data_IF_164038090162
#
_entry.id   IF_164038090162
#
_cell.length_a   1.000
_cell.length_b   1.000
_cell.length_c   1.000
_cell.angle_alpha   90.00
_cell.angle_beta   90.00
_cell.angle_gamma   90.00
#
_symmetry.space_group_name_H-M   'P 1'
#
loop_
_entity.id
_entity.type
_entity.pdbx_description
1 polymer ?
#
# COMPACT_ATOMS: atom_id res chain seq x y z
N UNK A 1 27.85 -3.71 5.17
CA UNK A 1 27.34 -3.63 6.67
C UNK A 1 25.82 -3.47 6.34
N UNK A 2 25.04 -4.04 6.52
CA UNK A 2 23.74 -4.00 6.68
C UNK A 2 22.89 -2.64 6.54
N UNK A 3 22.08 -2.11 5.47
CA UNK A 3 21.29 -1.52 5.56
C UNK A 3 19.97 -1.14 6.33
N UNK A 4 19.88 -0.92 7.64
CA UNK A 4 18.79 -0.96 8.04
C UNK A 4 17.96 0.15 8.05
N UNK A 5 16.66 -0.08 7.54
CA UNK A 5 15.50 1.28 7.57
C UNK A 5 15.09 2.27 8.71
N UNK A 6 14.91 1.34 10.14
CA UNK A 6 14.74 2.01 11.30
C UNK A 6 15.70 2.08 11.90
N UNK A 7 15.80 3.34 12.55
CA UNK A 7 16.30 4.13 14.11
C UNK A 7 15.33 3.24 15.07
N UNK A 8 16.50 3.51 16.33
CA UNK A 8 15.42 2.70 16.95
C UNK A 8 14.43 3.21 18.08
N UNK A 9 13.76 4.73 17.50
CA UNK A 9 13.04 4.90 18.16
C UNK A 9 11.61 4.46 16.78
N UNK A 10 11.84 4.29 15.94
CA UNK A 10 10.64 4.38 14.76
C UNK A 10 10.40 2.95 14.90
N UNK A 11 11.38 1.88 15.19
CA UNK A 11 11.54 0.74 15.12
C UNK A 11 10.58 0.35 17.20
N UNK A 12 11.03 0.83 17.91
CA UNK A 12 10.01 1.13 18.70
C UNK A 12 8.58 1.11 18.85
N UNK A 13 8.06 2.42 17.89
CA UNK A 13 6.80 2.31 18.04
C UNK A 13 6.43 1.76 16.88
N UNK A 14 6.77 1.22 15.86
CA UNK A 14 6.30 0.27 14.86
C UNK A 14 6.28 -0.99 15.66
N UNK A 15 6.94 -1.50 16.54
CA UNK A 15 6.72 -3.16 17.54
C UNK A 15 5.75 -3.29 18.57
N UNK A 16 5.29 -1.67 18.83
CA UNK A 16 4.71 -1.71 19.56
C UNK A 16 2.79 -1.84 18.80
N UNK A 17 2.63 -1.40 17.60
CA UNK A 17 1.52 -1.84 16.60
C UNK A 17 1.34 -2.98 16.04
N UNK A 18 2.86 -3.17 15.94
CA UNK A 18 2.71 -4.85 15.35
C UNK A 18 2.44 -5.91 16.97
N UNK A 19 2.29 -5.48 17.92
CA UNK A 19 2.00 -6.56 19.05
C UNK A 19 0.79 -5.84 18.86
N UNK A 20 0.39 -4.96 18.63
CA UNK A 20 -1.50 -4.47 19.21
C UNK A 20 -2.08 -5.45 17.55
N UNK A 21 -1.75 -5.59 16.70
CA UNK A 21 -2.18 -6.46 15.73
C UNK A 21 -1.71 -7.65 15.87
N UNK A 22 -1.23 -8.78 17.02
CA UNK A 22 -0.81 -9.95 17.41
C UNK A 22 0.51 -9.97 16.70
N UNK A 23 0.69 -9.69 16.17
CA UNK A 23 2.40 -10.01 15.92
C UNK A 23 2.93 -10.30 16.95
N UNK A 24 3.61 -11.61 17.08
CA UNK A 24 4.48 -11.83 18.26
C UNK A 24 5.63 -11.48 18.27
N UNK A 25 6.21 -10.96 19.83
CA UNK A 25 7.76 -10.24 19.91
C UNK A 25 8.43 -11.46 19.67
N UNK A 26 8.87 -11.87 18.86
CA UNK A 26 10.05 -12.99 18.29
C UNK A 26 11.52 -11.97 18.73
N UNK A 27 12.56 -12.95 19.32
CA UNK A 27 14.07 -12.13 19.01
C UNK A 27 14.21 -11.79 17.86
N UNK A 28 14.26 -12.32 16.15
CA UNK A 28 14.30 -11.46 15.01
C UNK A 28 13.30 -10.68 14.49
N UNK A 29 12.33 -10.25 15.31
CA UNK A 29 11.15 -9.68 14.84
C UNK A 29 11.71 -8.40 14.25
N UNK A 30 12.51 -7.68 14.38
CA UNK A 30 13.05 -6.86 14.01
C UNK A 30 13.46 -6.74 12.87
N UNK A 31 14.62 -8.07 12.68
CA UNK A 31 15.61 -8.48 11.50
C UNK A 31 14.62 -8.95 10.17
N UNK A 32 13.63 -9.19 10.68
CA UNK A 32 12.15 -9.93 9.50
C UNK A 32 11.82 -8.58 8.98
N UNK A 33 11.38 -7.51 9.61
CA UNK A 33 10.62 -6.36 9.35
C UNK A 33 11.76 -5.71 8.27
N UNK A 34 13.40 -5.51 8.84
CA UNK A 34 13.95 -4.51 7.99
C UNK A 34 14.50 -5.46 6.79
N UNK A 35 14.45 -6.39 6.94
CA UNK A 35 14.67 -7.77 5.93
C UNK A 35 13.59 -7.28 4.66
N UNK A 36 12.52 -7.37 5.03
CA UNK A 36 11.06 -6.70 4.31
C UNK A 36 11.32 -5.67 3.65
N UNK A 37 11.41 -4.29 4.28
CA UNK A 37 11.94 -2.89 4.10
C UNK A 37 13.18 -2.67 3.21
N UNK A 38 13.73 -3.66 3.45
CA UNK A 38 15.19 -3.43 2.81
C UNK A 38 14.64 -4.37 1.14
N UNK A 39 13.68 -5.30 0.63
CA UNK A 39 13.63 -5.39 -0.30
C UNK A 39 12.38 -5.00 -1.25
N UNK A 40 11.56 -4.13 -0.10
CA UNK A 40 10.72 -3.02 -0.67
C UNK A 40 11.40 -1.90 -1.51
N UNK A 41 12.40 -1.83 -0.91
CA UNK A 41 13.15 -0.51 -0.76
C UNK A 41 14.72 -0.67 -2.14
N UNK A 42 15.19 -1.91 -2.66
CA UNK A 42 15.91 -2.52 -3.41
C UNK A 42 15.35 -3.17 -4.61
N UNK A 43 13.90 -3.50 -4.23
CA UNK A 43 13.65 -4.09 -5.29
C UNK A 43 14.03 -5.77 -5.99
N UNK A 44 14.68 -6.42 -4.99
CA UNK A 44 15.53 -7.39 -5.25
C UNK A 44 14.69 -9.03 -5.28
N UNK A 45 14.52 -9.86 -5.77
CA UNK A 45 14.19 -10.76 -5.63
C UNK A 45 14.67 -11.38 -3.98
N UNK A 46 13.75 -11.97 -4.02
CA UNK A 46 13.72 -12.39 -2.17
C UNK A 46 14.72 -13.35 -1.84
N UNK A 47 15.12 -14.42 -2.54
CA UNK A 47 16.45 -14.88 -2.71
C UNK A 47 17.51 -14.39 -2.55
N UNK A 48 17.98 -13.30 -3.00
CA UNK A 48 18.68 -12.14 -2.71
C UNK A 48 18.83 -11.43 -1.91
N UNK A 49 18.25 -11.73 -1.22
CA UNK A 49 17.91 -11.14 0.37
C UNK A 49 19.78 -11.29 1.28
N UNK A 50 20.35 -10.08 1.55
CA UNK A 50 21.66 -10.58 2.38
C UNK A 50 21.58 -11.26 3.83
N UNK A 51 22.48 -12.43 3.51
CA UNK A 51 21.93 -13.22 4.59
C UNK A 51 22.44 -12.84 6.00
N UNK A 52 22.42 -11.68 6.18
CA UNK A 52 22.90 -11.34 7.73
C UNK A 52 20.94 -10.80 8.12
N UNK A 53 20.05 -10.93 7.06
CA UNK A 53 19.00 -10.98 7.79
C UNK A 53 18.14 -12.15 8.11
N UNK A 54 18.78 -13.25 7.38
CA UNK A 54 18.54 -14.42 8.12
C UNK A 54 18.25 -15.59 6.59
N UNK A 55 17.02 -16.65 6.81
CA UNK A 55 17.06 -17.29 5.92
C UNK A 55 16.07 -16.36 5.14
N UNK A 56 15.75 -16.22 3.77
CA UNK A 56 14.80 -15.62 2.69
C UNK A 56 13.61 -16.67 2.49
N UNK A 57 13.73 -17.70 2.90
CA UNK A 57 12.43 -18.24 2.63
C UNK A 57 11.62 -18.31 4.12
N UNK A 58 12.17 -18.38 4.76
CA UNK A 58 11.30 -17.56 6.36
C UNK A 58 11.12 -16.56 6.52
N UNK A 59 11.36 -15.75 6.23
CA UNK A 59 11.45 -14.01 5.27
C UNK A 59 10.20 -13.84 4.39
N UNK A 60 10.17 -14.46 3.69
CA UNK A 60 9.11 -14.39 2.94
C UNK A 60 7.83 -15.20 3.05
N UNK A 61 8.21 -16.56 3.86
CA UNK A 61 7.22 -17.22 4.11
C UNK A 61 6.31 -16.67 5.64
N UNK A 62 6.82 -15.34 6.00
CA UNK A 62 6.57 -14.64 7.11
C UNK A 62 5.45 -13.47 6.15
N UNK A 63 6.07 -12.93 5.63
CA UNK A 63 5.47 -11.76 4.85
C UNK A 63 4.53 -12.21 4.31
N UNK A 64 4.32 -13.41 3.32
CA UNK A 64 3.02 -14.04 2.55
C UNK A 64 1.74 -13.93 4.03
N UNK A 65 2.25 -14.33 4.90
CA UNK A 65 1.67 -14.97 5.79
C UNK A 65 0.84 -13.77 6.82
N UNK A 66 1.34 -12.47 6.36
CA UNK A 66 0.92 -11.93 7.71
C UNK A 66 -0.03 -10.85 6.52
N UNK A 67 0.36 -10.85 5.06
CA UNK A 67 -0.58 -9.92 4.02
C UNK A 67 -1.55 -10.80 3.95
N UNK A 68 -1.32 -12.34 3.50
CA UNK A 68 -2.94 -13.00 3.56
C UNK A 68 -3.42 -13.05 5.08
N UNK A 69 -3.23 -12.72 6.30
CA UNK A 69 -3.90 -12.56 7.29
C UNK A 69 -4.39 -10.58 7.09
N UNK A 70 -4.14 -9.78 5.81
CA UNK A 70 -4.86 -8.45 6.65
C UNK A 70 -3.27 -7.54 7.74
N UNK A 71 -2.36 -8.31 8.15
CA UNK A 71 -1.65 -7.71 9.38
C UNK A 71 -1.04 -6.41 9.07
N UNK A 72 -0.10 -6.64 7.61
CA UNK A 72 0.49 -5.01 6.84
C UNK A 72 -0.74 -4.21 7.09
N UNK A 73 -1.69 -4.29 6.30
CA UNK A 73 -3.01 -3.86 6.10
C UNK A 73 -2.75 -3.03 7.40
N UNK A 74 -3.67 -3.52 8.45
CA UNK A 74 -3.55 -3.61 10.00
C UNK A 74 -2.71 -2.36 10.07
N UNK A 75 -1.58 -2.29 10.73
CA UNK A 75 -0.25 -2.05 10.80
C UNK A 75 -0.55 -0.33 9.55
N UNK A 76 -0.96 -0.76 8.31
CA UNK A 76 -0.95 0.66 7.79
C UNK A 76 -1.78 1.47 8.10
N UNK A 77 -3.26 1.03 8.82
CA UNK A 77 -4.40 1.48 9.17
C UNK A 77 -4.41 2.70 10.18
N UNK A 78 -3.58 1.52 11.39
CA UNK A 78 -2.96 2.01 12.42
C UNK A 78 -2.08 3.25 12.42
N UNK A 79 -1.16 3.17 11.02
CA UNK A 79 -0.49 4.35 11.41
C UNK A 79 -0.67 5.36 10.32
N UNK A 80 -2.13 5.35 9.62
CA UNK A 80 -2.57 6.45 9.05
C UNK A 80 -3.68 7.18 9.71
N UNK A 81 -3.80 7.06 11.17
CA UNK A 81 -4.71 7.43 12.04
C UNK A 81 -5.06 8.99 11.96
N UNK A 82 -3.72 9.47 12.23
CA UNK A 82 -3.54 11.30 12.19
C UNK A 82 -3.13 11.74 11.30
N UNK A 83 -3.58 12.01 9.88
CA UNK A 83 -3.61 12.78 8.54
C UNK A 83 -3.84 14.01 9.00
N UNK A 84 -2.63 14.93 8.31
CA UNK A 84 -2.77 16.38 7.99
C UNK A 84 -4.04 16.52 7.26
N UNK A 85 -5.43 16.75 6.92
CA UNK A 85 -6.53 17.19 6.39
C UNK A 85 -6.40 18.26 5.51
N UNK A 86 -5.23 19.20 5.91
CA UNK A 86 -5.85 20.99 5.12
C UNK A 86 -5.76 20.70 3.47
N UNK A 87 -5.08 19.23 3.39
CA UNK A 87 -5.16 19.31 1.90
C UNK A 87 -4.96 17.76 1.72
N UNK A 88 -5.59 17.05 0.74
CA UNK A 88 -5.76 15.43 -0.15
C UNK A 88 -5.33 15.42 -0.81
N UNK A 89 -4.53 14.33 -1.71
CA UNK A 89 -3.79 14.70 -3.19
C UNK A 89 -4.02 13.55 -3.18
N UNK A 90 -4.91 12.60 -4.70
CA UNK A 90 -5.45 11.90 -4.80
C UNK A 90 -4.25 11.38 -6.48
N UNK A 91 -4.17 10.16 -6.81
CA UNK A 91 -3.25 10.05 -7.69
C UNK A 91 -3.34 8.61 -8.14
N UNK A 92 -3.39 8.28 -9.27
CA UNK A 92 -3.21 6.75 -10.01
C UNK A 92 -1.96 6.46 -10.26
N UNK A 93 -1.78 4.79 -9.85
CA UNK A 93 -0.24 4.58 -10.71
C UNK A 93 -0.57 3.09 -11.28
N UNK A 94 0.06 3.24 -12.23
CA UNK A 94 -0.07 1.39 -12.77
C UNK A 94 1.64 0.65 -12.29
N UNK A 95 0.94 -0.38 -12.37
CA UNK A 95 2.49 -1.53 -11.99
C UNK A 95 1.82 -2.32 -12.98
N UNK A 96 3.19 -2.68 -13.61
CA UNK A 96 3.06 -3.89 -14.69
C UNK A 96 2.78 -5.22 -14.10
N UNK A 97 2.28 -6.10 -14.51
CA UNK A 97 2.45 -7.46 -14.05
C UNK A 97 3.24 -8.53 -14.88
N UNK A 98 3.91 -9.14 -13.52
CA UNK A 98 4.49 -10.20 -14.00
C UNK A 98 4.25 -11.33 -15.95
N UNK A 99 4.72 -11.46 -16.67
CA UNK A 99 3.78 -12.02 -17.45
C UNK A 99 3.46 -13.50 -17.13
N UNK A 100 3.90 -13.94 -16.21
CA UNK A 100 3.35 -15.20 -15.36
C UNK A 100 2.24 -14.80 -14.63
N UNK A 101 2.29 -14.06 -14.38
CA UNK A 101 0.67 -13.37 -13.29
C UNK A 101 -0.65 -14.05 -13.39
N UNK A 102 -1.14 -14.73 -14.73
CA UNK A 102 -2.39 -14.59 -14.57
C UNK A 102 -2.71 -15.95 -15.19
N UNK A 103 -1.48 -16.82 -14.63
CA UNK A 103 -1.78 -18.37 -14.45
C UNK A 103 -2.81 -19.28 -13.66
N UNK A 104 -3.07 -18.34 -12.85
CA UNK A 104 -3.60 -19.28 -11.51
C UNK A 104 -5.23 -19.28 -12.01
N UNK A 105 -5.58 -20.91 -11.85
CA UNK A 105 -7.39 -20.82 -12.10
C UNK A 105 -7.94 -21.04 -11.03
N UNK A 106 -8.46 -19.22 -10.77
CA UNK A 106 -9.37 -18.93 -9.68
C UNK A 106 -10.09 -17.97 -10.57
N UNK A 107 -11.58 -17.75 -9.98
CA UNK A 107 -12.56 -16.59 -10.32
C UNK A 107 -12.39 -15.28 -8.86
N UNK A 108 -11.25 -15.49 -8.59
CA UNK A 108 -10.88 -14.17 -7.14
C UNK A 108 -10.34 -13.40 -8.43
N UNK A 109 -10.75 -12.20 -8.29
CA UNK A 109 -10.38 -11.11 -8.93
C UNK A 109 -8.64 -10.70 -8.09
N UNK A 110 -7.37 -10.92 -9.19
CA UNK A 110 -6.71 -10.11 -8.41
C UNK A 110 -5.93 -9.01 -8.57
N UNK A 111 -6.93 -8.47 -8.90
CA UNK A 111 -6.72 -6.87 -9.37
C UNK A 111 -5.81 -6.82 -10.68
N UNK A 112 -5.66 -7.73 -11.64
CA UNK A 112 -4.86 -7.48 -12.57
C UNK A 112 -5.81 -7.54 -14.28
N UNK A 113 -5.66 -6.58 -14.79
CA UNK A 113 -6.21 -6.47 -16.01
C UNK A 113 -5.60 -5.72 -17.26
N UNK A 114 -6.32 -5.96 -18.39
CA UNK A 114 -5.75 -5.52 -19.95
C UNK A 114 -5.56 -4.23 -19.88
N UNK A 115 -4.20 -3.40 -19.92
CA UNK A 115 -4.70 -1.84 -20.48
C UNK A 115 -3.66 -1.76 -21.55
N UNK A 116 -3.48 -1.00 -21.62
CA UNK A 116 -2.44 -0.22 -23.04
C UNK A 116 -1.05 -1.05 -22.69
N UNK A 117 -0.38 -1.23 -21.55
CA UNK A 117 0.73 -1.62 -21.59
C UNK A 117 0.81 -3.15 -20.83
N UNK A 118 0.08 -3.93 -21.35
CA UNK A 118 -0.63 -5.10 -21.04
C UNK A 118 -0.93 -5.98 -19.99
N UNK A 119 -0.79 -6.86 -19.24
CA UNK A 119 -1.43 -7.11 -17.62
C UNK A 119 -0.67 -6.26 -17.09
N UNK A 120 -1.33 -5.50 -16.15
CA UNK A 120 -1.59 -4.49 -15.34
C UNK A 120 -2.33 -3.94 -14.02
N UNK A 121 -1.81 -3.69 -12.99
CA UNK A 121 -2.24 -3.57 -11.88
C UNK A 121 -2.74 -2.13 -11.74
N UNK A 122 -3.58 -1.16 -10.91
CA UNK A 122 -3.41 -0.04 -10.86
C UNK A 122 -3.51 0.03 -9.48
N UNK A 123 -3.18 1.35 -8.39
CA UNK A 123 -3.17 1.69 -7.42
C UNK A 123 -3.49 3.20 -7.42
N UNK A 124 -4.80 3.19 -6.69
CA UNK A 124 -5.43 4.98 -6.74
C UNK A 124 -4.63 4.97 -5.26
N UNK A 125 -3.68 5.85 -4.55
CA UNK A 125 -3.63 6.38 -3.15
C UNK A 125 -3.89 7.57 -3.14
N UNK A 126 -4.14 8.23 -2.18
CA UNK A 126 -4.66 9.15 -1.36
C UNK A 126 -4.02 9.43 -0.08
N UNK A 127 -2.88 11.08 -0.19
CA UNK A 127 -1.91 10.89 0.60
C UNK A 127 -2.48 12.67 1.20
N UNK A 128 -1.95 12.61 2.48
CA UNK A 128 -2.70 14.17 3.07
C UNK A 128 -1.20 15.25 2.78
N UNK A 129 -1.35 16.00 3.49
CA UNK A 129 -0.52 17.44 3.18
C UNK A 129 0.69 17.46 3.10
N UNK A 130 1.35 16.42 4.16
CA UNK A 130 2.85 16.12 4.24
C UNK A 130 3.42 15.28 3.11
N UNK A 131 2.25 14.66 2.06
CA UNK A 131 2.56 13.19 1.07
C UNK A 131 2.63 12.07 1.70
N UNK A 132 2.45 12.17 3.20
CA UNK A 132 1.81 10.49 4.24
C UNK A 132 0.91 10.01 3.44
N UNK A 133 1.06 8.74 3.34
CA UNK A 133 -0.62 7.87 2.63
C UNK A 133 -1.93 7.80 4.06
N UNK A 134 -2.85 7.83 3.40
CA UNK A 134 -4.26 8.16 3.52
C UNK A 134 -4.61 6.93 3.78
N UNK A 135 -4.91 6.55 2.81
CA UNK A 135 -5.50 5.35 1.79
C UNK A 135 -5.34 4.93 0.64
N UNK A 136 -5.47 3.69 -0.18
CA UNK A 136 -5.30 3.18 -1.53
C UNK A 136 -6.15 2.00 -1.76
N UNK A 137 -6.80 2.24 -3.05
CA UNK A 137 -7.56 1.23 -3.16
C UNK A 137 -6.72 0.40 -4.97
N UNK A 138 -7.18 -1.08 -4.89
CA UNK A 138 -5.89 -1.54 -6.19
C UNK A 138 -7.27 -2.32 -7.26
N UNK A 139 -7.17 -2.26 -8.07
CA UNK A 139 -7.69 -2.38 -9.46
C UNK A 139 -7.29 -2.68 -10.47
N UNK A 140 -7.84 -3.90 -11.28
CA UNK A 140 -7.16 -3.76 -12.66
C UNK A 140 -7.14 -2.71 -13.60
N UNK A 141 -5.65 -2.69 -14.35
CA UNK A 141 -5.43 -1.34 -14.31
C UNK A 141 -5.83 -1.19 -15.96
N UNK A 142 -6.90 -1.79 -16.46
CA UNK A 142 -8.28 -1.10 -17.69
C UNK A 142 -8.97 -0.31 -17.04
N UNK A 143 -9.17 -0.41 -15.68
CA UNK A 143 -10.25 1.00 -14.58
C UNK A 143 -9.62 2.41 -14.85
N UNK A 144 -10.19 3.00 -15.03
CA UNK A 144 -10.38 4.58 -14.89
C UNK A 144 -10.44 5.06 -13.50
N UNK A 145 -9.47 6.48 -13.57
CA UNK A 145 -9.61 6.60 -12.07
C UNK A 145 -10.57 7.56 -11.77
N UNK A 146 -11.42 8.35 -12.79
CA UNK A 146 -12.84 8.52 -12.52
C UNK A 146 -14.03 7.76 -12.22
N UNK A 147 -13.55 6.64 -12.89
CA UNK A 147 -14.41 5.51 -12.02
C UNK A 147 -14.42 5.10 -10.53
N UNK A 148 -13.48 4.98 -10.24
CA UNK A 148 -13.18 4.58 -8.58
C UNK A 148 -13.03 5.56 -7.57
N UNK A 149 -12.81 7.00 -8.22
CA UNK A 149 -12.59 7.82 -7.73
C UNK A 149 -13.98 8.16 -6.61
N UNK A 150 -15.12 8.20 -7.14
CA UNK A 150 -16.03 8.53 -6.57
C UNK A 150 -16.33 7.65 -5.13
N UNK A 151 -16.26 6.34 -5.04
CA UNK A 151 -16.60 5.27 -4.34
C UNK A 151 -15.38 5.75 -3.24
N UNK A 152 -13.89 6.03 -3.73
CA UNK A 152 -12.73 5.95 -2.93
C UNK A 152 -12.58 6.99 -2.17
N UNK A 153 -13.14 8.42 -2.45
CA UNK A 153 -13.29 9.55 -2.04
C UNK A 153 -14.23 9.61 -0.93
N UNK A 154 -15.56 8.69 -0.78
CA UNK A 154 -16.17 8.47 0.51
C UNK A 154 -15.82 7.90 1.36
N UNK A 155 -14.70 6.78 1.45
CA UNK A 155 -14.02 5.81 2.15
C UNK A 155 -12.94 7.25 2.96
N UNK A 156 -12.27 8.12 2.37
CA UNK A 156 -11.22 8.99 2.63
C UNK A 156 -11.80 10.14 4.06
N UNK A 157 -11.09 10.63 5.26
CA UNK A 157 -11.47 11.76 5.77
C UNK A 157 -11.69 12.94 5.02
N UNK A 158 -12.85 13.59 5.71
CA UNK A 158 -13.17 14.78 4.86
C UNK A 158 -12.00 15.86 4.90
N UNK A 159 -10.97 16.51 3.92
CA UNK A 159 -10.38 17.51 4.14
C UNK A 159 -10.62 18.73 3.29
N UNK A 160 -10.20 19.94 4.15
CA UNK A 160 -10.25 21.24 3.70
C UNK A 160 -10.46 21.55 1.97
N UNK A 161 -8.99 20.84 1.25
CA UNK A 161 -9.14 20.49 0.15
C UNK A 161 -8.69 19.43 -0.49
N UNK A 162 -9.24 19.11 -1.52
CA UNK A 162 -9.12 18.05 -2.62
C UNK A 162 -8.68 18.29 -3.83
N UNK A 163 -7.37 17.77 -3.95
CA UNK A 163 -5.95 17.82 -5.49
C UNK A 163 -5.80 16.58 -6.03
N UNK A 164 -6.66 16.73 -7.83
CA UNK A 164 -6.17 15.54 -8.16
C UNK A 164 -5.78 16.08 -9.57
N UNK A 165 -5.53 14.92 -10.34
CA UNK A 165 -5.27 15.37 -11.99
C UNK A 165 -6.44 15.13 -12.57
N UNK A 166 -6.07 15.53 -14.11
CA UNK A 166 -7.25 15.72 -14.88
C UNK A 166 -7.36 14.28 -15.16
N UNK A 167 -7.59 13.14 -14.75
CA UNK A 167 -7.32 11.68 -14.92
C UNK A 167 -9.18 11.33 -13.94
N UNK A 168 -9.10 12.45 -13.22
CA UNK A 168 -10.30 12.87 -11.83
C UNK A 168 -11.19 13.82 -12.47
N UNK A 169 -11.25 14.25 -13.86
CA UNK A 169 -12.19 15.63 -13.92
C UNK A 169 -13.00 14.95 -14.82
N UNK A 170 -14.13 14.34 -13.65
CA UNK A 170 -15.68 14.56 -14.02
C UNK A 170 -16.85 14.82 -13.21
N UNK A 171 -18.40 15.16 -13.85
CA UNK A 171 -18.96 16.15 -12.91
C UNK A 171 -19.50 15.21 -11.48
N UNK A 172 -19.02 13.85 -11.83
CA UNK A 172 -19.49 12.66 -10.30
C UNK A 172 -18.80 12.89 -9.51
N UNK A 173 -17.23 13.47 -10.10
CA UNK A 173 -16.51 13.34 -8.91
C UNK A 173 -16.34 14.55 -7.97
N UNK A 174 -16.64 15.61 -8.80
CA UNK A 174 -16.93 17.08 -8.26
C UNK A 174 -18.12 17.32 -7.38
N UNK A 175 -19.06 16.56 -7.89
CA UNK A 175 -20.57 15.98 -7.11
C UNK A 175 -20.42 15.52 -5.79
N UNK A 176 -19.19 14.55 -5.97
CA UNK A 176 -18.99 13.42 -4.51
C UNK A 176 -18.35 14.76 -3.27
N UNK A 177 -16.91 14.75 -4.08
CA UNK A 177 -16.34 15.73 -3.20
C UNK A 177 -16.78 17.52 -2.86
N UNK A 178 -17.94 17.79 -3.16
CA UNK A 178 -19.07 19.13 -2.52
C UNK A 178 -20.25 18.07 -1.17
N UNK A 179 -20.84 17.03 -2.01
CA UNK A 179 -21.63 16.27 -1.05
C UNK A 179 -20.64 15.79 0.72
N UNK A 180 -19.24 15.29 0.21
CA UNK A 180 -18.75 14.93 1.33
C UNK A 180 -18.03 15.74 2.35
N UNK A 181 -18.51 17.36 2.15
CA UNK A 181 -18.41 18.65 2.66
C UNK A 181 -16.82 18.78 2.52
N UNK A 182 -15.99 18.92 1.54
CA UNK A 182 -14.74 19.38 0.66
C UNK A 182 -14.98 20.20 -0.02
#
# INVERSE_FOLDING_TARGET
MLRLMLNDEYWSKLRELMLQHRIYDKPNLRMIMEAMLYRMRVDCPWRDLPAEFGCWNSIYQKFNRWSSKGKLMAIFKSLSQEPDLDWEFIDGGMVKAHQHSAGAASNENQAIGKSRGGNTTKIHMAVDAYGLPIDFEITGGEVHDCKVAPEFIEKLPTAGHTVADKGYDSDEVRDTIQDNGK
#
